data_IF_011198438760
#
_entry.id   IF_011198438760
#
_cell.length_a   1.000
_cell.length_b   1.000
_cell.length_c   1.000
_cell.angle_alpha   90.00
_cell.angle_beta   90.00
_cell.angle_gamma   90.00
#
_symmetry.space_group_name_H-M   'P 1'
#
loop_
_entity.id
_entity.type
_entity.pdbx_description
1 polymer ?
#
# COMPACT_ATOMS: atom_id res chain seq x y z
N UNK A 1 -13.24 20.39 -26.80
CA UNK A 1 -13.62 19.21 -25.14
C UNK A 1 -12.95 18.96 -24.56
N UNK A 2 -11.52 18.66 -24.30
CA UNK A 2 -10.53 18.60 -23.50
C UNK A 2 -9.31 19.37 -24.29
N UNK A 3 -8.14 20.30 -23.02
CA UNK A 3 -6.88 20.55 -23.33
C UNK A 3 -6.09 19.80 -23.89
N UNK A 4 -6.35 18.32 -23.21
CA UNK A 4 -5.10 17.18 -23.55
C UNK A 4 -4.62 17.09 -24.89
N UNK A 5 -2.90 17.65 -25.01
CA UNK A 5 -2.14 17.33 -26.58
C UNK A 5 -2.88 15.98 -26.67
N UNK A 6 -2.75 15.77 -28.62
CA UNK A 6 -2.88 14.55 -29.04
C UNK A 6 -2.09 13.84 -28.73
N UNK A 7 -1.85 12.24 -28.58
CA UNK A 7 -0.51 11.85 -28.83
C UNK A 7 0.29 12.50 -29.66
N UNK A 8 1.82 12.29 -29.30
CA UNK A 8 2.98 12.21 -30.35
C UNK A 8 2.82 11.19 -31.38
N UNK A 9 2.91 11.36 -32.22
CA UNK A 9 3.03 10.12 -33.40
C UNK A 9 3.92 9.58 -32.87
N UNK A 10 3.74 8.28 -33.18
CA UNK A 10 4.26 6.56 -33.00
C UNK A 10 5.56 6.71 -34.11
N UNK A 11 6.64 7.54 -32.97
CA UNK A 11 7.76 7.09 -34.59
C UNK A 11 7.96 5.85 -33.98
N UNK A 12 8.36 4.79 -34.74
CA UNK A 12 8.84 3.78 -34.54
C UNK A 12 10.19 3.24 -34.02
N UNK A 13 10.13 3.69 -33.11
CA UNK A 13 11.10 3.28 -32.08
C UNK A 13 11.52 1.85 -32.48
N UNK A 14 12.07 1.70 -33.19
CA UNK A 14 13.35 0.30 -33.41
C UNK A 14 13.21 -0.50 -31.64
N UNK A 15 12.47 -2.18 -32.22
CA UNK A 15 12.18 -3.07 -31.26
C UNK A 15 13.74 -3.13 -30.40
N UNK A 16 14.71 -2.44 -29.54
CA UNK A 16 15.46 -2.81 -28.85
C UNK A 16 14.48 -3.80 -27.62
N UNK A 17 14.50 -5.26 -27.80
CA UNK A 17 13.83 -6.04 -27.02
C UNK A 17 14.40 -6.33 -25.99
N UNK A 18 13.76 -5.44 -24.92
CA UNK A 18 14.55 -5.39 -23.40
C UNK A 18 13.27 -6.71 -22.39
N UNK A 19 13.89 -7.81 -22.81
CA UNK A 19 12.80 -8.44 -21.68
C UNK A 19 12.50 -8.13 -20.45
N UNK A 20 11.37 -7.89 -19.90
CA UNK A 20 10.95 -8.07 -18.66
C UNK A 20 10.38 -9.10 -18.46
N UNK A 21 10.58 -10.37 -17.95
CA UNK A 21 9.73 -11.45 -17.82
C UNK A 21 9.45 -11.05 -16.51
N UNK A 22 7.62 -11.16 -16.09
CA UNK A 22 7.29 -11.74 -14.75
C UNK A 22 6.28 -12.65 -14.90
N UNK A 23 6.96 -13.74 -14.57
CA UNK A 23 6.33 -14.96 -13.94
C UNK A 23 5.17 -15.79 -14.50
N UNK A 24 5.70 -16.60 -14.99
CA UNK A 24 4.73 -18.40 -15.33
C UNK A 24 6.05 -19.41 -15.52
N UNK A 25 6.50 -20.11 -14.68
CA UNK A 25 7.18 -21.55 -14.64
C UNK A 25 8.23 -21.53 -15.33
N UNK A 26 9.53 -20.83 -14.72
CA UNK A 26 10.62 -21.71 -15.09
C UNK A 26 11.81 -21.85 -13.81
N UNK A 27 12.39 -23.02 -13.24
CA UNK A 27 13.32 -23.30 -12.46
C UNK A 27 14.35 -21.96 -12.48
N UNK A 28 14.38 -20.99 -12.10
CA UNK A 28 15.55 -20.14 -11.63
C UNK A 28 15.82 -20.21 -9.77
N UNK A 29 17.05 -20.12 -9.75
CA UNK A 29 17.82 -20.41 -8.68
C UNK A 29 17.10 -18.75 -7.87
N UNK A 30 16.63 -18.61 -7.09
CA UNK A 30 16.48 -17.33 -6.51
C UNK A 30 17.85 -16.66 -6.06
N UNK A 31 17.47 -15.18 -6.11
CA UNK A 31 18.68 -14.20 -5.52
C UNK A 31 18.97 -14.90 -4.09
N UNK A 32 18.27 -15.22 -3.28
CA UNK A 32 18.75 -15.52 -1.85
C UNK A 32 19.74 -16.64 -2.17
N UNK A 33 19.18 -17.87 -2.97
CA UNK A 33 20.22 -19.03 -2.86
C UNK A 33 21.87 -18.55 -4.17
N UNK A 34 21.75 -17.42 -5.03
CA UNK A 34 22.93 -17.12 -5.46
C UNK A 34 23.49 -16.54 -4.87
N UNK A 35 23.50 -16.06 -3.56
CA UNK A 35 23.92 -14.58 -2.39
C UNK A 35 24.68 -15.91 -1.75
N UNK A 36 24.05 -16.96 -1.62
CA UNK A 36 24.22 -18.15 -0.42
C UNK A 36 25.15 -18.93 -1.11
N UNK A 37 25.02 -19.05 -2.01
CA UNK A 37 26.26 -19.84 -2.58
C UNK A 37 27.33 -19.34 -3.17
N UNK A 38 27.18 -18.08 -3.18
CA UNK A 38 28.55 -17.31 -2.98
C UNK A 38 29.74 -16.73 -1.95
N UNK A 39 28.51 -16.55 -0.85
CA UNK A 39 28.97 -16.40 0.52
C UNK A 39 29.48 -17.83 1.01
N UNK A 40 29.03 -18.94 0.92
CA UNK A 40 30.23 -20.23 0.65
C UNK A 40 31.13 -20.73 -0.01
N UNK A 41 31.47 -20.36 -1.16
CA UNK A 41 32.28 -20.19 -2.19
C UNK A 41 33.43 -19.31 -1.83
N UNK A 42 33.14 -17.86 -1.45
CA UNK A 42 34.10 -16.83 -0.63
C UNK A 42 34.57 -17.30 0.91
N UNK A 43 33.47 -18.27 1.41
CA UNK A 43 33.99 -18.43 2.32
C UNK A 43 34.76 -19.78 2.41
N UNK A 44 34.52 -20.62 1.74
CA UNK A 44 35.39 -22.02 1.72
C UNK A 44 37.16 -21.43 0.46
N UNK A 45 36.80 -20.74 -0.26
CA UNK A 45 38.23 -20.10 -0.94
C UNK A 45 39.21 -19.73 0.51
N UNK A 46 38.58 -18.39 1.22
CA UNK A 46 39.16 -18.00 2.62
C UNK A 46 39.44 -18.89 3.35
N UNK A 47 38.55 -20.11 3.97
CA UNK A 47 39.54 -21.21 4.12
C UNK A 47 40.75 -22.09 4.06
N UNK A 48 40.39 -22.33 2.51
CA UNK A 48 41.72 -23.04 1.50
C UNK A 48 43.01 -21.91 1.53
N UNK A 49 42.78 -20.83 1.56
CA UNK A 49 44.04 -19.64 1.14
C UNK A 49 44.64 -19.60 3.12
N UNK A 50 43.93 -19.78 3.65
CA UNK A 50 44.12 -20.09 5.35
C UNK A 50 45.28 -21.65 5.43
N UNK A 51 44.47 -22.76 5.03
CA UNK A 51 45.23 -23.63 4.88
C UNK A 51 46.19 -23.68 4.40
N UNK A 52 46.45 -23.14 2.83
CA UNK A 52 47.85 -22.93 2.54
C UNK A 52 49.03 -22.09 2.82
N UNK A 53 48.24 -21.20 3.19
CA UNK A 53 49.19 -20.22 4.10
C UNK A 53 50.08 -20.93 5.07
N UNK A 54 49.13 -21.78 6.16
CA UNK A 54 49.46 -22.15 7.29
C UNK A 54 50.78 -23.58 6.81
N UNK A 55 49.87 -24.42 5.48
CA UNK A 55 51.11 -25.70 5.50
C UNK A 55 52.45 -24.47 4.44
N UNK A 56 52.24 -23.50 4.02
CA UNK A 56 53.43 -23.00 3.41
C UNK A 56 54.04 -22.47 5.02
N UNK A 57 53.55 -22.03 5.35
CA UNK A 57 54.42 -21.75 6.91
C UNK A 57 55.12 -22.80 7.62
N UNK A 58 54.38 -23.77 8.00
CA UNK A 58 55.20 -24.61 8.30
C UNK A 58 56.49 -25.83 8.08
N UNK A 59 55.94 -25.41 6.35
CA UNK A 59 56.97 -26.60 5.34
C UNK A 59 58.10 -25.07 5.72
N UNK A 60 58.35 -23.86 5.06
CA UNK A 60 59.20 -23.06 5.77
C UNK A 60 60.15 -22.71 6.81
N UNK A 61 59.18 -22.94 8.20
CA UNK A 61 59.86 -23.46 9.53
C UNK A 61 60.55 -24.70 9.50
N UNK A 62 59.86 -26.04 8.71
CA UNK A 62 60.90 -27.19 8.92
C UNK A 62 62.05 -27.02 8.00
N UNK A 63 62.04 -26.63 6.82
CA UNK A 63 63.25 -26.58 5.94
C UNK A 63 64.51 -24.97 6.75
N UNK A 64 64.55 -24.64 8.23
CA UNK A 64 65.41 -24.02 8.43
C UNK A 64 65.32 -22.42 8.12
N UNK A 65 64.37 -21.81 7.28
CA UNK A 65 64.21 -20.79 6.44
C UNK A 65 63.42 -19.93 7.83
N UNK A 66 64.60 -19.43 8.57
CA UNK A 66 64.30 -18.24 9.23
C UNK A 66 63.83 -16.89 8.36
N UNK A 67 62.67 -17.08 7.96
CA UNK A 67 61.83 -15.72 7.43
C UNK A 67 62.22 -14.57 9.22
N UNK A 68 63.27 -14.60 8.36
CA UNK A 68 63.63 -12.60 9.38
C UNK A 68 62.52 -12.03 8.97
N UNK A 69 61.30 -11.77 10.10
CA UNK A 69 60.64 -10.60 10.43
C UNK A 69 61.68 -9.33 9.57
N UNK A 70 62.06 -9.45 8.54
CA UNK A 70 62.71 -8.16 8.20
C UNK A 70 61.87 -7.17 8.41
N UNK A 71 61.53 -6.34 9.81
CA UNK A 71 61.22 -5.76 10.42
C UNK A 71 59.67 -5.45 9.76
N UNK A 72 58.59 -5.86 10.58
CA UNK A 72 57.18 -5.71 10.02
C UNK A 72 57.22 -4.27 9.91
N UNK A 73 57.08 -3.75 8.62
CA UNK A 73 57.18 -2.59 8.31
C UNK A 73 55.77 -1.91 8.48
N UNK A 74 55.58 -1.11 9.46
CA UNK A 74 54.94 -0.65 9.75
C UNK A 74 53.71 -0.23 8.94
N UNK A 75 52.87 -1.55 8.32
CA UNK A 75 51.57 -1.46 7.37
C UNK A 75 50.76 -0.33 7.86
N UNK A 76 50.78 0.52 7.21
CA UNK A 76 50.26 1.59 7.21
C UNK A 76 48.67 1.30 7.39
N UNK A 77 48.01 1.56 8.44
CA UNK A 77 46.86 0.96 9.20
C UNK A 77 46.20 1.51 7.73
N UNK A 78 44.68 0.71 7.65
CA UNK A 78 44.23 0.49 6.38
C UNK A 78 43.38 1.86 5.81
N UNK A 79 43.07 2.58 7.27
CA UNK A 79 42.18 4.30 7.39
C UNK A 79 43.36 5.12 6.77
N UNK A 80 44.19 4.79 6.82
CA UNK A 80 45.59 5.76 6.54
C UNK A 80 45.66 5.65 5.18
N UNK A 81 46.24 4.85 5.33
CA UNK A 81 46.35 4.09 3.18
C UNK A 81 45.41 4.41 2.39
N UNK A 82 43.94 4.04 3.06
CA UNK A 82 42.53 4.82 2.48
C UNK A 82 42.38 6.06 2.35
N UNK A 83 42.75 7.22 3.54
CA UNK A 83 42.77 8.75 3.39
C UNK A 83 43.82 9.28 2.35
N UNK A 84 45.35 8.83 2.29
CA UNK A 84 46.17 8.72 1.20
C UNK A 84 45.78 8.63 -0.08
N UNK A 85 44.72 8.01 -0.56
CA UNK A 85 44.48 7.98 -1.50
C UNK A 85 43.51 8.40 -2.02
N UNK A 86 43.24 10.08 -2.78
CA UNK A 86 42.32 10.83 -3.19
C UNK A 86 41.32 10.24 -3.84
N UNK A 87 41.55 9.33 -4.98
CA UNK A 87 41.13 8.75 -5.29
C UNK A 87 39.98 7.51 -4.45
N UNK A 88 40.06 7.06 -3.83
CA UNK A 88 39.41 6.28 -2.85
C UNK A 88 38.10 7.51 -2.31
N UNK A 89 39.09 8.10 -1.68
CA UNK A 89 38.45 9.13 -0.69
C UNK A 89 37.53 9.58 -1.53
N UNK A 90 37.69 10.54 -3.27
CA UNK A 90 36.61 11.08 -3.82
C UNK A 90 35.44 9.99 -4.39
N UNK A 91 35.83 8.97 -4.19
CA UNK A 91 34.55 7.73 -4.93
C UNK A 91 34.07 7.47 -3.94
N UNK A 92 34.46 7.51 -2.15
CA UNK A 92 33.96 7.38 -1.23
C UNK A 92 32.84 8.81 -0.81
N UNK A 93 33.37 9.71 -1.24
CA UNK A 93 32.30 10.92 -0.86
C UNK A 93 31.52 11.30 -1.71
N UNK A 94 31.71 10.56 -2.97
CA UNK A 94 30.55 10.84 -4.14
C UNK A 94 29.72 10.12 -3.55
N UNK A 95 30.53 8.40 -3.34
CA UNK A 95 29.16 7.59 -2.72
C UNK A 95 28.19 7.81 -1.72
N UNK A 96 28.34 8.76 -0.69
CA UNK A 96 28.00 8.83 0.51
C UNK A 96 27.12 10.38 0.54
N UNK A 97 27.47 10.99 -0.88
CA UNK A 97 26.53 12.23 -1.02
C UNK A 97 25.82 11.51 -1.98
N UNK A 98 25.69 10.86 -2.99
CA UNK A 98 24.30 9.76 -3.62
C UNK A 98 23.56 9.11 -2.67
N UNK A 99 24.10 8.63 -1.45
CA UNK A 99 23.00 7.58 -0.75
C UNK A 99 22.62 9.10 0.45
N UNK A 100 23.40 9.65 0.80
CA UNK A 100 22.38 10.74 1.06
C UNK A 100 21.19 11.83 0.98
N UNK A 101 21.98 11.65 -0.62
CA UNK A 101 20.58 12.32 -1.37
C UNK A 101 19.76 11.60 -1.18
N UNK A 102 19.90 10.06 -1.83
CA UNK A 102 18.62 9.18 -1.71
C UNK A 102 17.95 9.07 -0.69
N UNK A 103 18.17 8.94 0.28
CA UNK A 103 17.42 8.28 1.47
C UNK A 103 17.07 10.05 1.97
N UNK A 104 17.36 11.32 1.75
CA UNK A 104 16.65 12.29 1.79
C UNK A 104 15.80 12.60 1.13
N UNK A 105 15.80 12.16 -0.26
CA UNK A 105 14.82 12.40 -1.15
C UNK A 105 13.28 11.52 -0.49
N UNK A 106 13.50 10.16 -0.19
CA UNK A 106 13.17 9.17 -0.06
C UNK A 106 12.17 9.49 1.17
N UNK A 107 12.96 10.01 2.13
CA UNK A 107 12.13 10.89 3.65
C UNK A 107 11.37 11.76 2.89
N UNK A 108 11.57 12.71 2.09
CA UNK A 108 10.69 13.81 1.79
C UNK A 108 9.53 13.62 0.78
N UNK A 109 9.74 12.45 0.43
CA UNK A 109 8.53 11.73 -0.70
C UNK A 109 7.81 10.81 0.02
N UNK A 110 7.93 11.11 1.22
CA UNK A 110 7.11 10.25 1.95
C UNK A 110 5.93 11.06 3.49
N UNK A 111 6.72 12.63 2.83
CA UNK A 111 5.76 13.78 3.92
C UNK A 111 4.47 13.89 2.87
N UNK A 112 3.34 13.79 4.19
CA UNK A 112 1.73 13.80 3.82
C UNK A 112 1.40 12.60 2.98
N UNK A 113 2.04 11.45 3.32
CA UNK A 113 1.55 10.17 3.02
C UNK A 113 1.24 9.29 4.22
N UNK A 114 -0.37 8.99 4.36
CA UNK A 114 -1.03 8.32 5.34
C UNK A 114 -1.47 6.95 5.40
N UNK A 115 -0.64 6.41 4.85
CA UNK A 115 -0.76 4.61 4.47
C UNK A 115 -0.72 4.23 5.41
N UNK A 116 -1.34 3.36 5.91
CA UNK A 116 -1.14 2.45 7.23
C UNK A 116 -1.72 3.17 8.77
N UNK A 117 -2.59 4.31 8.25
CA UNK A 117 -2.75 5.14 9.08
C UNK A 117 -4.22 4.51 9.90
N UNK A 118 -4.05 3.70 11.13
CA UNK A 118 -5.34 2.97 11.69
C UNK A 118 -5.14 3.89 13.44
N UNK A 119 -6.52 4.89 13.14
CA UNK A 119 -6.54 5.34 14.79
C UNK A 119 -7.54 4.37 15.62
N UNK A 120 -7.31 4.05 16.66
CA UNK A 120 -7.92 3.30 17.69
C UNK A 120 -9.76 4.27 17.74
N UNK A 121 -10.88 3.22 17.37
CA UNK A 121 -12.40 3.94 16.97
C UNK A 121 -12.83 3.90 18.80
N UNK A 122 -14.09 4.80 19.09
CA UNK A 122 -14.62 4.45 20.32
C UNK A 122 -15.23 3.43 19.80
N UNK A 123 -15.72 2.72 19.33
CA UNK A 123 -16.46 0.79 19.24
C UNK A 123 -15.08 0.32 18.67
N UNK A 124 -14.87 -0.79 18.71
CA UNK A 124 -14.44 -1.51 18.04
C UNK A 124 -15.44 -2.06 16.88
N UNK A 125 -15.51 -1.87 15.65
CA UNK A 125 -16.33 -2.36 14.94
C UNK A 125 -15.12 -3.29 13.58
N UNK A 126 -15.97 -4.07 13.82
CA UNK A 126 -14.91 -4.87 12.64
C UNK A 126 -15.66 -5.09 11.06
N UNK A 127 -14.81 -4.61 10.01
CA UNK A 127 -15.55 -4.90 8.56
C UNK A 127 -15.14 -6.63 8.21
N UNK A 128 -14.31 -7.03 9.07
CA UNK A 128 -14.12 -8.55 8.57
C UNK A 128 -15.39 -9.01 8.82
N UNK A 129 -16.02 -9.08 10.18
CA UNK A 129 -17.47 -9.73 10.64
C UNK A 129 -18.42 -9.23 9.77
N UNK A 130 -19.25 -7.72 9.26
CA UNK A 130 -19.95 -7.63 8.53
C UNK A 130 -19.65 -7.97 6.88
N UNK A 131 -18.59 -7.32 6.39
CA UNK A 131 -18.41 -7.73 5.16
C UNK A 131 -17.94 -9.01 4.52
N UNK A 132 -16.89 -9.41 5.29
CA UNK A 132 -16.28 -10.81 5.45
C UNK A 132 -16.92 -12.07 5.33
N UNK A 133 -17.42 -11.85 6.92
CA UNK A 133 -17.80 -13.35 7.17
C UNK A 133 -19.89 -13.41 6.98
N UNK A 134 -20.32 -12.27 7.47
CA UNK A 134 -21.37 -11.86 6.77
C UNK A 134 -21.99 -11.49 5.81
N UNK A 135 -21.19 -11.29 4.65
CA UNK A 135 -21.20 -11.10 3.48
C UNK A 135 -22.11 -9.90 3.00
N UNK A 136 -22.57 -8.92 3.90
CA UNK A 136 -22.76 -7.51 3.97
C UNK A 136 -22.82 -6.77 2.96
N UNK A 137 -23.06 -6.47 2.02
CA UNK A 137 -23.01 -5.36 0.80
C UNK A 137 -22.24 -3.74 1.57
N UNK A 138 -21.40 -3.71 0.88
CA UNK A 138 -20.20 -2.38 1.42
C UNK A 138 -21.51 -1.09 1.47
N UNK A 139 -22.46 -0.86 0.07
CA UNK A 139 -23.26 0.63 0.64
C UNK A 139 -24.77 0.58 1.02
N UNK A 140 -25.17 -0.63 1.48
CA UNK A 140 -26.21 -0.76 2.51
C UNK A 140 -25.76 0.12 3.93
N UNK A 141 -24.58 0.04 4.07
CA UNK A 141 -24.30 0.96 5.02
C UNK A 141 -23.83 2.17 4.99
N UNK A 142 -22.91 2.29 3.93
CA UNK A 142 -22.44 3.78 3.19
C UNK A 142 -23.53 3.75 1.66
N UNK A 143 -24.83 3.69 1.96
CA UNK A 143 -25.64 4.13 1.05
C UNK A 143 -25.46 5.08 0.22
N UNK A 144 -24.82 6.29 0.86
CA UNK A 144 -24.90 7.69 0.48
C UNK A 144 -23.24 7.79 -0.91
N UNK A 145 -22.84 6.62 -1.00
CA UNK A 145 -22.04 6.41 -2.13
C UNK A 145 -22.14 6.38 -3.22
N UNK A 146 -23.72 6.21 -3.32
CA UNK A 146 -24.40 6.23 -4.70
C UNK A 146 -24.76 6.70 -5.55
N UNK A 147 -25.08 8.16 -4.47
CA UNK A 147 -25.92 9.77 -4.91
C UNK A 147 -25.04 10.65 -4.60
N UNK A 148 -24.25 10.90 -3.53
CA UNK A 148 -23.75 12.08 -2.82
C UNK A 148 -21.74 11.84 -3.17
N UNK A 149 -21.68 13.24 -3.22
CA UNK A 149 -19.66 13.24 -2.98
C UNK A 149 -19.39 12.60 -2.33
N UNK A 150 -19.87 12.89 -0.65
CA UNK A 150 -19.70 12.13 0.59
C UNK A 150 -19.90 11.11 1.12
N UNK A 151 -19.48 10.03 0.84
CA UNK A 151 -19.83 8.49 1.27
C UNK A 151 -19.76 8.45 2.90
N UNK A 152 -20.65 9.18 3.55
CA UNK A 152 -20.82 9.33 5.20
C UNK A 152 -20.19 8.16 5.66
N UNK A 153 -20.37 8.28 7.09
CA UNK A 153 -20.30 6.87 8.22
C UNK A 153 -21.96 6.58 8.53
N UNK A 154 -22.18 5.64 8.34
CA UNK A 154 -24.05 5.24 8.60
C UNK A 154 -24.13 5.50 9.58
N UNK A 155 -25.48 6.49 9.94
CA UNK A 155 -26.33 6.68 11.54
C UNK A 155 -26.52 5.42 12.30
N UNK A 156 -26.14 5.43 13.45
CA UNK A 156 -26.42 4.52 14.37
C UNK A 156 -28.24 3.54 14.30
N UNK A 157 -28.92 4.27 13.48
CA UNK A 157 -30.33 3.76 13.22
C UNK A 157 -29.92 2.21 12.18
N UNK A 158 -28.87 2.43 11.55
CA UNK A 158 -28.58 1.40 10.20
C UNK A 158 -27.62 0.25 11.53
N UNK A 159 -27.13 0.52 12.39
CA UNK A 159 -26.30 -0.54 13.51
C UNK A 159 -28.29 -1.07 13.94
N UNK A 160 -28.75 -0.27 14.38
CA UNK A 160 -30.46 -0.73 15.25
C UNK A 160 -31.10 -1.79 14.36
N UNK A 161 -31.42 -2.14 13.08
CA UNK A 161 -32.11 -2.50 12.47
C UNK A 161 -31.87 -4.17 12.33
N UNK A 162 -30.67 -4.30 12.47
CA UNK A 162 -30.23 -5.54 13.09
C UNK A 162 -30.03 -5.69 14.46
N UNK A 163 -29.01 -4.90 15.27
CA UNK A 163 -28.47 -5.16 16.69
C UNK A 163 -29.44 -4.54 17.97
N UNK A 164 -30.75 -4.83 16.86
CA UNK A 164 -32.75 -5.43 18.31
C UNK A 164 -32.06 -6.60 18.42
N UNK A 165 -32.14 -7.52 17.84
CA UNK A 165 -32.01 -8.74 17.75
C UNK A 165 -31.03 -9.45 17.83
N UNK A 166 -30.18 -8.30 17.55
CA UNK A 166 -28.22 -9.19 17.96
C UNK A 166 -27.57 -9.00 18.90
N UNK A 167 -27.87 -9.45 20.23
CA UNK A 167 -27.43 -8.75 21.50
C UNK A 167 -26.01 -9.28 21.68
N UNK A 168 -25.73 -10.43 21.58
CA UNK A 168 -24.68 -11.33 21.44
C UNK A 168 -23.77 -11.42 20.56
N UNK A 169 -22.21 -11.63 20.57
CA UNK A 169 -21.66 -11.90 19.38
C UNK A 169 -21.63 -13.78 19.76
N UNK A 170 -21.93 -14.60 19.01
CA UNK A 170 -21.95 -16.14 19.26
C UNK A 170 -20.25 -16.25 18.49
N UNK A 171 -19.69 -15.87 17.54
CA UNK A 171 -18.52 -16.00 17.10
C UNK A 171 -18.74 -16.97 15.84
N UNK A 172 -17.77 -17.61 15.14
CA UNK A 172 -17.89 -18.48 14.01
C UNK A 172 -17.93 -19.72 14.49
N UNK A 173 -18.74 -20.43 13.54
CA UNK A 173 -19.00 -22.23 14.20
C UNK A 173 -17.55 -23.06 14.40
N UNK A 174 -16.63 -22.40 13.70
CA UNK A 174 -15.32 -23.41 14.07
C UNK A 174 -14.44 -22.07 15.03
N UNK A 175 -14.78 -21.25 16.37
CA UNK A 175 -14.25 -20.87 17.01
C UNK A 175 -13.43 -19.28 16.64
N UNK A 176 -13.22 -18.38 17.11
CA UNK A 176 -12.48 -17.40 17.04
C UNK A 176 -11.18 -18.55 16.61
N UNK A 177 -10.15 -17.06 15.44
CA UNK A 177 -9.39 -17.18 15.40
C UNK A 177 -7.87 -17.16 15.85
N UNK A 178 -6.92 -18.10 16.30
CA UNK A 178 -6.13 -17.99 16.82
C UNK A 178 -5.63 -16.34 16.92
N UNK A 179 -5.43 -15.72 15.67
CA UNK A 179 -5.12 -14.64 15.70
C UNK A 179 -5.70 -13.78 16.29
N UNK A 180 -7.52 -13.87 16.04
CA UNK A 180 -8.39 -13.40 17.30
C UNK A 180 -7.90 -13.10 18.57
N UNK A 181 -8.06 -14.14 19.41
CA UNK A 181 -7.71 -14.76 20.35
C UNK A 181 -6.11 -14.10 21.16
N UNK A 182 -4.85 -14.24 19.98
CA UNK A 182 -3.72 -13.25 20.45
C UNK A 182 -4.45 -12.09 20.86
N UNK A 183 -4.75 -11.25 20.13
CA UNK A 183 -5.48 -10.04 20.04
C UNK A 183 -6.41 -9.83 21.32
N UNK A 184 -6.77 -11.02 21.65
CA UNK A 184 -7.69 -10.45 22.87
C UNK A 184 -9.03 -10.69 22.55
N UNK A 185 -9.71 -10.69 20.69
CA UNK A 185 -10.82 -10.47 20.15
C UNK A 185 -11.65 -11.86 20.72
N UNK A 186 -12.29 -11.96 22.37
CA UNK A 186 -13.31 -13.18 22.54
C UNK A 186 -14.68 -12.33 21.82
N UNK A 187 -15.08 -13.80 22.42
CA UNK A 187 -16.84 -13.54 22.41
C UNK A 187 -17.71 -12.04 23.14
N UNK A 188 -17.39 -12.40 24.29
CA UNK A 188 -17.34 -11.69 25.32
C UNK A 188 -16.92 -10.20 25.15
N UNK A 189 -15.76 -9.97 24.49
CA UNK A 189 -15.26 -8.78 24.45
C UNK A 189 -16.21 -7.79 22.79
N UNK A 190 -16.28 -8.95 21.94
CA UNK A 190 -17.41 -7.84 20.92
C UNK A 190 -18.71 -7.83 21.28
N UNK A 191 -19.62 -8.74 21.98
CA UNK A 191 -20.61 -8.25 23.00
C UNK A 191 -20.72 -7.19 24.24
N UNK A 192 -19.63 -7.09 24.43
CA UNK A 192 -19.33 -5.55 25.27
C UNK A 192 -19.15 -4.71 24.82
N UNK A 193 -18.46 -4.58 22.68
CA UNK A 193 -18.99 -3.63 21.74
C UNK A 193 -20.53 -3.24 21.76
N UNK A 194 -21.24 -3.99 21.27
CA UNK A 194 -22.50 -4.18 21.03
C UNK A 194 -23.02 -3.26 21.82
N UNK A 195 -22.68 -3.75 23.33
CA UNK A 195 -23.81 -2.98 24.80
C UNK A 195 -22.83 -1.09 24.66
N UNK A 196 -21.86 -1.10 24.28
CA UNK A 196 -21.54 0.72 23.57
C UNK A 196 -22.34 1.06 22.61
N UNK A 197 -22.64 0.55 21.32
CA UNK A 197 -23.69 0.88 20.77
C UNK A 197 -25.24 1.19 21.44
N UNK A 198 -25.59 -0.07 22.13
CA UNK A 198 -26.99 0.29 22.62
C UNK A 198 -26.81 1.47 23.79
N UNK A 199 -25.53 1.44 24.57
CA UNK A 199 -25.42 3.36 25.09
C UNK A 199 -25.02 4.21 24.42
N UNK A 200 -24.89 4.57 22.99
CA UNK A 200 -25.22 5.54 22.25
C UNK A 200 -26.08 5.74 21.82
N UNK A 201 -27.11 4.52 21.78
CA UNK A 201 -28.50 5.16 21.09
C UNK A 201 -29.35 5.42 22.10
N UNK A 202 -29.14 4.81 23.15
CA UNK A 202 -30.19 4.45 24.70
C UNK A 202 -30.86 3.66 24.56
N UNK A 203 -30.30 2.28 24.24
CA UNK A 203 -31.24 1.04 23.78
C UNK A 203 -31.57 0.57 25.61
N UNK A 204 -32.70 0.68 26.25
CA UNK A 204 -32.96 -0.67 27.17
C UNK A 204 -32.85 -1.88 26.31
N UNK A 205 -31.59 -2.75 26.65
CA UNK A 205 -32.21 -4.32 26.48
C UNK A 205 -32.96 -4.95 27.16
N UNK A 206 -33.28 -4.97 28.45
CA UNK A 206 -34.58 -5.56 29.21
C UNK A 206 -35.74 -5.34 28.83
N UNK A 207 -36.07 -3.96 28.49
CA UNK A 207 -37.44 -3.41 28.18
C UNK A 207 -37.66 -2.99 26.67
N UNK A 208 -36.69 -3.92 25.44
CA UNK A 208 -36.60 -3.40 24.62
C UNK A 208 -37.49 -2.24 24.15
N UNK A 209 -36.83 -1.46 24.68
CA UNK A 209 -37.50 -0.08 24.28
C UNK A 209 -36.06 1.29 24.57
N UNK A 210 -36.07 2.21 23.42
CA UNK A 210 -35.54 3.41 23.19
C UNK A 210 -35.85 4.21 25.08
N UNK A 211 -35.04 4.60 25.45
CA UNK A 211 -34.44 5.55 26.49
C UNK A 211 -35.01 7.06 26.21
N UNK A 212 -34.73 7.28 25.04
CA UNK A 212 -34.45 8.83 24.53
C UNK A 212 -33.56 9.34 24.87
N UNK A 213 -32.52 8.55 25.57
CA UNK A 213 -31.02 9.56 25.75
C UNK A 213 -30.12 8.84 24.82
N UNK A 214 -29.51 9.60 23.72
CA UNK A 214 -28.87 9.00 22.71
C UNK A 214 -27.25 10.28 23.22
N UNK A 215 -26.46 9.65 22.83
CA UNK A 215 -25.28 10.39 22.41
C UNK A 215 -24.50 9.87 20.96
N UNK A 216 -24.02 10.97 20.14
CA UNK A 216 -23.30 10.69 19.04
C UNK A 216 -21.93 9.71 18.84
N UNK A 217 -21.74 8.91 18.71
CA UNK A 217 -20.34 8.19 18.42
C UNK A 217 -19.43 8.98 17.70
N UNK A 218 -18.42 9.36 18.36
CA UNK A 218 -17.37 10.32 17.73
C UNK A 218 -16.26 9.50 16.89
N UNK A 219 -16.92 9.17 16.09
CA UNK A 219 -15.99 8.43 15.17
C UNK A 219 -14.47 9.14 14.37
N UNK A 220 -13.26 8.21 14.44
CA UNK A 220 -12.23 9.43 13.98
C UNK A 220 -12.08 9.07 12.46
N UNK A 221 -12.39 9.98 11.35
CA UNK A 221 -12.03 10.25 10.15
C UNK A 221 -10.44 9.20 10.10
N UNK A 222 -9.91 8.49 8.94
CA UNK A 222 -8.99 7.80 8.17
C UNK A 222 -8.71 8.33 7.71
N UNK A 223 -9.27 8.38 6.19
CA UNK A 223 -9.52 8.95 5.09
C UNK A 223 -9.64 10.40 4.72
N UNK A 224 -8.55 11.08 4.49
CA UNK A 224 -8.98 12.78 4.67
C UNK A 224 -8.23 13.32 3.44
N UNK A 225 -8.96 14.35 2.56
CA UNK A 225 -8.13 14.84 1.61
C UNK A 225 -8.35 16.33 1.88
N UNK A 226 -7.78 17.40 1.50
CA UNK A 226 -7.47 18.72 1.42
C UNK A 226 -8.84 18.92 1.25
N UNK A 227 -9.34 20.00 1.64
CA UNK A 227 -10.51 20.81 1.33
C UNK A 227 -10.52 21.71 0.01
N UNK A 228 -9.46 21.73 -0.40
CA UNK A 228 -8.92 22.83 -1.94
C UNK A 228 -9.09 21.53 -2.81
N UNK A 229 -9.67 20.56 -2.50
CA UNK A 229 -9.86 19.13 -3.33
C UNK A 229 -10.67 18.68 -3.42
N UNK A 230 -12.21 19.00 -4.83
CA UNK A 230 -13.33 18.51 -4.81
C UNK A 230 -12.97 16.99 -5.08
N UNK A 231 -13.86 15.88 -3.87
CA UNK A 231 -13.83 13.97 -4.65
C UNK A 231 -15.37 14.02 -4.68
N UNK A 232 -15.58 13.48 -5.73
CA UNK A 232 -16.95 12.92 -5.76
C UNK A 232 -17.40 11.15 -5.95
N UNK A 233 -17.81 10.78 -4.72
CA UNK A 233 -18.23 9.55 -4.70
C UNK A 233 -19.07 9.02 -5.21
N UNK A 234 -20.47 9.50 -5.63
CA UNK A 234 -21.33 9.42 -6.81
C UNK A 234 -21.02 8.76 -8.24
N UNK A 235 -19.49 9.87 -8.59
CA UNK A 235 -19.24 9.52 -9.65
C UNK A 235 -18.06 8.81 -10.39
N UNK A 236 -17.52 8.06 -9.16
CA UNK A 236 -16.64 6.90 -9.14
C UNK A 236 -17.47 5.79 -8.91
N UNK A 237 -18.44 5.62 -7.81
CA UNK A 237 -19.08 4.45 -7.79
C UNK A 237 -20.07 4.02 -9.01
N UNK A 238 -21.10 5.27 -9.23
CA UNK A 238 -22.52 4.97 -9.83
C UNK A 238 -22.13 4.97 -11.23
N UNK A 239 -21.32 5.70 -11.84
CA UNK A 239 -21.21 6.55 -13.12
C UNK A 239 -19.78 5.86 -13.69
N UNK A 240 -18.85 5.63 -13.37
CA UNK A 240 -17.37 5.02 -13.28
C UNK A 240 -17.67 3.40 -13.32
N UNK A 241 -18.59 2.84 -12.08
CA UNK A 241 -18.55 1.57 -11.65
C UNK A 241 -17.22 1.44 -11.01
N UNK A 242 -16.01 1.70 -10.30
CA UNK A 242 -15.01 1.18 -9.91
C UNK A 242 -15.31 0.54 -8.60
N UNK A 243 -14.76 -0.31 -8.19
CA UNK A 243 -14.72 -0.99 -6.94
C UNK A 243 -14.38 -1.04 -5.57
N UNK A 244 -15.16 -1.06 -4.86
CA UNK A 244 -14.46 -0.14 -3.48
C UNK A 244 -12.69 -0.41 -2.84
N UNK A 245 -12.87 -1.74 -3.73
CA UNK A 245 -11.50 -1.91 -3.04
C UNK A 245 -10.20 -1.90 -3.58
N UNK A 246 -10.55 -1.10 -5.23
CA UNK A 246 -9.89 -0.68 -5.84
C UNK A 246 -9.07 0.61 -5.00
N UNK A 247 -10.01 1.43 -4.39
CA UNK A 247 -9.21 2.69 -3.42
C UNK A 247 -9.11 2.32 -1.97
N UNK A 248 -9.99 1.70 -1.35
CA UNK A 248 -10.06 1.21 -0.16
C UNK A 248 -8.93 0.16 0.49
N UNK A 249 -8.66 -0.97 -0.21
CA UNK A 249 -8.25 -2.35 -0.21
C UNK A 249 -9.14 -3.18 0.17
N UNK A 250 -8.55 -4.46 0.56
CA UNK A 250 -9.81 -5.61 0.81
C UNK A 250 -10.35 -5.26 2.18
N UNK A 251 -11.16 -4.44 2.27
CA UNK A 251 -11.92 -4.35 3.18
C UNK A 251 -12.72 -5.02 4.03
N UNK A 252 -13.08 -5.85 3.37
CA UNK A 252 -13.95 -7.44 3.73
C UNK A 252 -12.96 -8.13 4.74
N UNK A 253 -11.70 -7.93 4.91
CA UNK A 253 -10.49 -8.88 5.48
C UNK A 253 -9.77 -7.80 6.57
N UNK A 254 -10.67 -6.47 6.57
CA UNK A 254 -9.58 -5.64 7.68
C UNK A 254 -10.26 -5.75 9.46
N UNK A 255 -10.46 -6.26 10.33
CA UNK A 255 -10.66 -6.13 11.62
C UNK A 255 -10.87 -4.95 11.96
N UNK A 256 -9.68 -3.65 12.24
CA UNK A 256 -9.60 -2.24 12.06
C UNK A 256 -9.25 -1.81 10.83
N UNK A 257 -10.16 -0.53 10.40
CA UNK A 257 -9.84 -0.21 9.12
C UNK A 257 -8.87 0.68 9.53
N UNK A 258 -8.09 0.68 8.28
CA UNK A 258 -6.86 1.80 8.01
C UNK A 258 -6.71 2.64 6.73
N UNK A 259 -5.92 3.14 6.57
CA UNK A 259 -5.51 3.51 5.04
C UNK A 259 -4.84 3.08 4.26
N UNK A 260 -5.53 2.37 2.95
CA UNK A 260 -4.74 1.51 2.53
C UNK A 260 -3.94 1.78 0.87
N UNK A 261 -4.85 3.11 0.14
CA UNK A 261 -3.87 3.68 -0.69
C UNK A 261 -3.68 4.80 -0.44
N UNK A 262 -2.50 5.35 -1.34
CA UNK A 262 -2.03 6.74 -0.48
C UNK A 262 -2.64 8.05 -0.96
N UNK A 263 -3.75 7.99 -1.61
CA UNK A 263 -4.74 8.85 -1.93
C UNK A 263 -4.09 10.45 -1.94
N UNK A 264 -2.92 10.27 -2.58
CA UNK A 264 -1.79 11.49 -3.29
C UNK A 264 -2.21 11.95 -4.66
N UNK A 265 -2.00 13.38 -4.91
CA UNK A 265 -2.18 13.51 -6.90
C UNK A 265 -2.03 12.48 -7.57
N UNK A 266 -0.73 12.07 -7.74
CA UNK A 266 -0.05 11.62 -8.14
C UNK A 266 -0.87 10.20 -8.46
N UNK A 267 -1.23 9.53 -7.38
CA UNK A 267 -1.69 7.93 -7.71
C UNK A 267 -3.01 8.80 -8.43
N UNK A 268 -4.10 9.70 -7.88
CA UNK A 268 -5.34 9.86 -8.75
C UNK A 268 -4.60 10.36 -10.20
N UNK A 269 -3.87 10.54 -10.17
CA UNK A 269 -3.58 11.32 -11.88
C UNK A 269 -2.86 10.10 -12.71
N UNK A 270 -2.33 8.99 -11.97
CA UNK A 270 -2.47 7.65 -12.74
C UNK A 270 -3.25 6.73 -13.03
N UNK A 271 -4.33 6.43 -12.24
CA UNK A 271 -5.53 6.33 -12.07
C UNK A 271 -6.40 7.06 -13.16
N UNK A 272 -6.60 7.91 -13.53
CA UNK A 272 -7.37 8.52 -14.39
C UNK A 272 -6.82 8.52 -15.70
N UNK A 273 -5.19 7.94 -15.85
CA UNK A 273 -4.85 8.10 -16.93
C UNK A 273 -4.76 6.49 -17.66
N UNK A 274 -5.23 5.39 -16.70
CA UNK A 274 -5.19 4.43 -16.83
C UNK A 274 -6.12 3.87 -16.90
N UNK A 275 -7.42 4.65 -16.07
CA UNK A 275 -8.71 4.05 -16.43
C UNK A 275 -9.12 4.44 -17.71
N UNK A 276 -10.14 3.21 -18.25
CA UNK A 276 -11.17 3.85 -19.58
C UNK A 276 -12.53 4.08 -18.95
N UNK A 277 -13.02 4.97 -19.01
CA UNK A 277 -14.78 5.23 -19.15
C UNK A 277 -15.50 4.21 -19.29
N UNK A 278 -16.79 4.15 -18.70
CA UNK A 278 -17.87 3.32 -19.45
C UNK A 278 -18.38 3.96 -20.02
N UNK A 279 -18.50 4.08 -21.37
CA UNK A 279 -19.64 4.56 -22.49
C UNK A 279 -20.72 3.77 -23.34
N UNK A 280 -20.89 2.66 -22.80
CA UNK A 280 -21.67 1.59 -23.24
C UNK A 280 -22.97 1.89 -22.38
N UNK A 281 -24.18 2.00 -22.84
CA UNK A 281 -25.81 2.43 -22.52
C UNK A 281 -25.71 3.58 -21.35
N UNK A 282 -25.07 4.95 -22.49
CA UNK A 282 -25.00 5.92 -21.88
C UNK A 282 -24.82 7.15 -23.05
N UNK A 283 -26.32 7.42 -23.03
CA UNK A 283 -26.43 8.47 -24.29
C UNK A 283 -26.08 9.35 -24.05
N UNK A 284 -25.50 10.43 -23.19
CA UNK A 284 -24.85 11.50 -22.89
C UNK A 284 -23.41 11.16 -23.76
N UNK A 285 -23.10 9.89 -24.01
CA UNK A 285 -21.74 9.90 -23.96
C UNK A 285 -21.09 9.46 -25.54
N UNK A 286 -22.41 8.96 -26.56
CA UNK A 286 -21.90 9.01 -27.41
C UNK A 286 -21.25 10.18 -28.90
N UNK A 287 -21.83 10.97 -28.81
CA UNK A 287 -21.26 12.22 -29.02
C UNK A 287 -19.90 12.52 -28.90
N UNK A 288 -20.24 12.19 -27.95
CA UNK A 288 -18.32 13.15 -27.29
C UNK A 288 -17.46 11.45 -27.71
N UNK A 289 -18.16 10.38 -27.35
CA UNK A 289 -16.98 9.48 -27.78
C UNK A 289 -16.48 9.44 -29.09
N UNK A 290 -17.40 8.99 -30.16
CA UNK A 290 -17.58 9.28 -31.03
C UNK A 290 -16.45 10.21 -31.93
N UNK A 291 -16.70 11.38 -31.27
CA UNK A 291 -15.51 12.71 -31.79
C UNK A 291 -14.15 12.56 -31.51
N UNK A 292 -13.90 12.19 -29.99
CA UNK A 292 -12.66 12.04 -29.18
C UNK A 292 -12.19 10.52 -29.67
N UNK A 293 -12.59 9.28 -29.85
CA UNK A 293 -12.35 8.32 -30.34
C UNK A 293 -11.44 8.16 -31.74
N UNK A 294 -12.12 9.03 -32.18
CA UNK A 294 -11.94 9.82 -34.09
C UNK A 294 -10.47 10.58 -33.69
N UNK A 295 -10.73 11.50 -32.74
CA UNK A 295 -9.54 12.26 -31.99
C UNK A 295 -7.92 11.53 -31.98
N UNK A 296 -8.18 10.66 -31.30
CA UNK A 296 -7.48 10.39 -30.66
C UNK A 296 -6.96 8.76 -30.85
N UNK A 297 -7.52 8.14 -32.45
CA UNK A 297 -7.38 7.20 -32.56
C UNK A 297 -7.60 5.61 -31.63
N UNK A 298 -8.66 5.82 -30.52
CA UNK A 298 -8.79 4.71 -29.33
C UNK A 298 -10.18 4.49 -30.02
N UNK A 299 -10.48 3.20 -29.16
CA UNK A 299 -12.26 2.66 -29.55
C UNK A 299 -12.11 2.61 -28.11
N UNK A 300 -11.39 3.08 -26.84
CA UNK A 300 -11.82 3.28 -25.90
C UNK A 300 -10.80 4.40 -25.38
N UNK A 301 -11.91 5.29 -24.83
CA UNK A 301 -11.55 6.71 -23.71
C UNK A 301 -11.22 6.59 -22.35
N UNK A 302 -10.00 7.07 -21.88
CA UNK A 302 -9.42 7.15 -20.43
C UNK A 302 -10.07 8.70 -19.63
N UNK A 303 -10.52 8.32 -18.39
CA UNK A 303 -10.70 9.35 -17.84
C UNK A 303 -9.74 11.28 -18.45
N UNK A 304 -8.48 10.83 -18.85
CA UNK A 304 -7.54 12.16 -18.45
C UNK A 304 -7.69 12.16 -20.28
N UNK A 305 -8.58 11.32 -21.28
CA UNK A 305 -8.73 11.75 -22.22
C UNK A 305 -9.95 12.75 -22.59
N UNK A 306 -11.01 12.28 -21.55
CA UNK A 306 -12.07 13.26 -21.10
C UNK A 306 -12.27 14.33 -20.43
N UNK A 307 -10.48 14.63 -20.14
CA UNK A 307 -10.29 16.07 -19.80
C UNK A 307 -10.17 15.66 -17.85
N UNK A 308 -10.17 14.63 -17.84
CA UNK A 308 -10.17 14.44 -16.03
C UNK A 308 -8.87 14.67 -15.53
N UNK A 309 -7.89 15.14 -15.73
CA UNK A 309 -6.75 16.15 -15.64
C UNK A 309 -6.84 17.37 -15.22
N UNK A 310 -7.85 18.21 -15.49
CA UNK A 310 -7.34 19.96 -15.65
C UNK A 310 -8.18 20.37 -14.60
N UNK A 311 -7.16 21.60 -14.39
CA UNK A 311 -7.09 21.40 -12.72
C UNK A 311 -8.34 22.27 -11.91
N UNK A 312 -8.97 22.75 -12.36
CA UNK A 312 -10.13 23.59 -12.14
C UNK A 312 -11.36 21.94 -12.09
N UNK A 313 -11.15 20.71 -12.55
CA UNK A 313 -12.31 20.24 -12.30
C UNK A 313 -12.26 19.17 -10.81
N UNK A 314 -11.08 19.06 -10.60
CA UNK A 314 -10.32 18.81 -8.95
C UNK A 314 -9.98 19.76 -7.97
N UNK A 315 -9.82 21.34 -7.81
CA UNK A 315 -9.23 22.35 -7.21
C UNK A 315 -9.83 23.76 -7.15
N UNK A 316 -11.28 24.07 -7.65
CA UNK A 316 -12.18 24.83 -8.08
C UNK A 316 -11.51 25.38 -9.25
#
# INVERSE_FOLDING_TARGET
YTAAPPPAPVAAAATAATSTGAGKGSSGISNEIILGALTLVFGLLIMMLYLVNNTLRRIAEANGLVLEKEAAQKRTPIWKAFAQNQFLVLVTVIFLLLVSAYFAYGWMMQVGVDQGYAPIQPIHYSHKIHAGANKIECKYCHSSARVSKHSGIPSLNVCMNCHKSIYEYKGDPEGPSKEDLANGYTNDFYTGEIKKLYKAVGWDEENQKYTGESQPVEWVRIHNLPDFAYFNHSQHVSVAGIECQTCHGPVEEMEIMYQYSPLTMGWCINCHRETNIKVEGNAYYEKIHAELSKKYGVDNLTAAQMGGLECGKCHY
#
